data_IF_884200459518
#
_entry.id   IF_884200459518
#
_cell.length_a   1.000
_cell.length_b   1.000
_cell.length_c   1.000
_cell.angle_alpha   90.00
_cell.angle_beta   90.00
_cell.angle_gamma   90.00
#
_symmetry.space_group_name_H-M   'P 1'
#
loop_
_entity.id
_entity.type
_entity.pdbx_description
1 polymer ?
#
# COMPACT_ATOMS: atom_id res chain seq x y z
N UNK A 1 -8.18 26.35 -7.38
CA UNK A 1 -8.64 27.75 -7.21
C UNK A 1 -8.10 28.75 -8.12
N UNK A 2 -8.57 29.79 -9.24
CA UNK A 2 -7.70 30.31 -9.73
C UNK A 2 -8.19 32.00 -9.01
N UNK A 3 -7.19 32.78 -9.26
CA UNK A 3 -6.95 34.18 -8.65
C UNK A 3 -6.18 34.99 -9.49
N UNK A 4 -7.06 36.30 -10.17
CA UNK A 4 -6.69 37.13 -10.85
C UNK A 4 -5.16 37.75 -10.16
N UNK A 5 -3.91 38.00 -11.00
CA UNK A 5 -3.00 37.91 -11.12
C UNK A 5 -2.33 39.45 -12.04
N UNK A 6 -3.27 40.61 -11.62
CA UNK A 6 -2.63 41.68 -11.95
C UNK A 6 -1.53 43.04 -12.19
N UNK A 7 -0.43 42.55 -11.30
CA UNK A 7 0.42 43.54 -10.51
C UNK A 7 1.39 42.69 -9.78
N UNK A 8 2.66 42.85 -10.00
CA UNK A 8 3.37 42.17 -9.15
C UNK A 8 3.69 42.42 -7.31
N UNK A 9 2.74 43.27 -7.27
CA UNK A 9 2.83 43.51 -5.96
C UNK A 9 2.30 42.87 -5.19
N UNK A 10 1.09 41.78 -5.69
CA UNK A 10 -0.17 41.02 -4.96
C UNK A 10 0.64 40.07 -4.67
N UNK A 11 0.57 40.17 -3.38
CA UNK A 11 1.32 39.08 -2.28
C UNK A 11 0.51 37.57 -2.45
N UNK A 12 1.66 36.67 -3.18
CA UNK A 12 1.23 34.85 -3.48
C UNK A 12 1.02 34.59 -2.21
N UNK A 13 1.91 34.80 -1.15
CA UNK A 13 1.50 33.95 0.10
C UNK A 13 2.32 33.11 -0.07
N UNK A 14 2.68 32.24 1.58
CA UNK A 14 3.36 30.94 1.83
C UNK A 14 4.66 31.09 1.53
N UNK A 15 5.26 29.51 1.29
CA UNK A 15 6.97 29.48 1.23
C UNK A 15 7.42 29.87 0.16
N UNK A 16 8.27 30.95 -0.13
CA UNK A 16 9.05 31.13 -1.77
C UNK A 16 9.81 29.88 -2.01
N UNK A 17 10.22 29.27 -0.97
CA UNK A 17 11.10 28.08 -1.60
C UNK A 17 10.05 26.87 -1.85
N UNK A 18 8.81 26.77 -1.53
CA UNK A 18 7.67 25.79 -1.90
C UNK A 18 6.91 26.10 -2.81
N UNK A 19 7.13 27.40 -3.42
CA UNK A 19 6.06 28.12 -4.28
C UNK A 19 6.25 27.24 -5.19
N UNK A 20 4.99 26.52 -5.91
CA UNK A 20 5.10 25.50 -7.30
C UNK A 20 5.47 26.58 -8.52
N UNK A 21 6.24 25.85 -9.17
CA UNK A 21 6.92 26.50 -10.56
C UNK A 21 5.67 27.57 -11.57
N UNK A 22 4.43 26.92 -11.58
CA UNK A 22 3.54 28.09 -12.16
C UNK A 22 2.79 28.92 -11.91
N UNK A 23 2.79 29.05 -10.17
CA UNK A 23 2.69 30.05 -9.53
C UNK A 23 4.11 31.49 -9.86
N UNK A 24 5.73 31.05 -9.16
CA UNK A 24 6.98 31.47 -9.14
C UNK A 24 7.26 32.27 -10.46
N UNK A 25 6.72 31.31 -11.57
CA UNK A 25 7.24 31.95 -12.71
C UNK A 25 6.20 32.65 -13.59
N UNK A 26 5.17 32.64 -13.20
CA UNK A 26 3.92 33.22 -13.28
C UNK A 26 3.87 35.64 -13.67
N UNK A 27 3.67 35.71 -15.08
CA UNK A 27 4.04 36.80 -15.44
C UNK A 27 2.61 37.72 -14.97
N UNK A 28 2.64 38.47 -14.63
CA UNK A 28 1.15 39.36 -13.66
C UNK A 28 0.96 40.48 -15.25
N UNK A 29 -0.04 40.39 -14.95
CA UNK A 29 -1.12 41.29 -16.54
C UNK A 29 -2.28 41.44 -16.33
N UNK A 30 -2.67 42.53 -17.17
CA UNK A 30 -4.48 42.55 -16.98
C UNK A 30 -4.75 41.13 -18.12
N UNK A 31 -5.35 40.72 -17.40
CA UNK A 31 -6.09 39.20 -17.19
C UNK A 31 -5.30 37.83 -17.14
N UNK A 32 -4.29 38.49 -16.20
CA UNK A 32 -3.10 37.23 -15.98
C UNK A 32 -4.13 36.21 -14.91
N UNK A 33 -4.05 35.37 -15.03
CA UNK A 33 -4.63 34.30 -13.89
C UNK A 33 -3.88 33.27 -12.97
N UNK A 34 -3.77 33.27 -11.93
CA UNK A 34 -2.89 32.15 -11.39
C UNK A 34 -3.73 31.05 -10.82
N UNK A 35 -3.80 30.15 -11.35
CA UNK A 35 -4.09 28.63 -10.49
C UNK A 35 -3.62 27.74 -9.68
N UNK A 36 -3.81 27.66 -8.56
CA UNK A 36 -3.36 26.97 -6.96
C UNK A 36 -3.71 25.73 -7.43
N UNK A 37 -5.00 25.61 -7.99
CA UNK A 37 -5.97 23.68 -8.33
C UNK A 37 -4.79 22.64 -7.52
N UNK A 38 -3.02 22.75 -8.20
CA UNK A 38 -2.39 21.97 -8.18
C UNK A 38 -1.16 22.48 -7.50
N UNK A 39 -1.01 23.73 -6.91
CA UNK A 39 0.36 23.85 -6.26
C UNK A 39 0.46 23.58 -4.86
N UNK A 40 -0.58 22.95 -4.37
CA UNK A 40 -0.35 22.22 -3.27
C UNK A 40 0.57 21.23 -3.14
N UNK A 41 -0.07 19.98 -3.75
CA UNK A 41 0.37 19.16 -4.59
C UNK A 41 2.18 18.77 -5.11
N UNK A 42 2.21 20.35 -5.53
CA UNK A 42 3.86 20.20 -5.68
C UNK A 42 4.68 20.35 -4.51
N UNK A 43 3.87 21.36 -3.22
CA UNK A 43 4.69 21.30 -2.01
C UNK A 43 4.59 20.36 -1.29
N UNK A 44 3.55 19.50 -0.96
CA UNK A 44 3.69 18.01 -0.77
C UNK A 44 4.84 17.27 -0.98
N UNK A 45 5.00 16.56 -2.74
CA UNK A 45 5.80 16.60 -3.31
C UNK A 45 7.62 16.96 -2.90
N UNK A 46 7.72 18.37 -2.37
CA UNK A 46 8.64 18.67 -1.81
C UNK A 46 8.87 18.24 -0.66
N UNK A 47 8.21 18.78 0.38
CA UNK A 47 8.08 17.81 1.72
C UNK A 47 8.28 16.79 2.15
N UNK A 48 7.64 15.58 1.04
CA UNK A 48 7.66 14.30 0.94
C UNK A 48 9.04 13.88 1.09
N UNK A 49 10.28 14.53 0.94
CA UNK A 49 11.54 14.12 0.69
C UNK A 49 12.14 13.70 2.87
N UNK A 50 11.61 14.93 2.97
CA UNK A 50 11.79 15.38 4.30
C UNK A 50 11.30 14.55 5.32
N UNK A 51 9.80 14.04 5.13
CA UNK A 51 8.57 13.23 5.91
C UNK A 51 9.54 11.44 5.50
N UNK A 52 10.20 11.21 4.36
CA UNK A 52 11.00 9.94 3.78
C UNK A 52 12.21 9.91 4.26
N UNK A 53 12.66 10.69 5.25
CA UNK A 53 14.54 10.29 5.82
C UNK A 53 15.15 11.39 4.47
N UNK A 54 15.03 11.95 3.90
CA UNK A 54 15.99 12.77 2.76
C UNK A 54 15.89 14.14 2.79
N UNK A 55 16.52 14.78 2.40
CA UNK A 55 16.74 16.39 2.25
C UNK A 55 15.75 17.00 1.57
N UNK A 56 15.29 18.23 1.93
CA UNK A 56 14.56 18.77 1.14
C UNK A 56 15.16 19.25 -0.12
N UNK A 57 15.28 19.57 -1.67
CA UNK A 57 16.01 19.78 -2.34
C UNK A 57 15.55 21.12 -2.94
N UNK A 58 14.68 21.95 -1.99
CA UNK A 58 14.55 23.27 -2.20
C UNK A 58 15.11 24.34 -1.08
N UNK A 59 15.34 23.41 -0.18
CA UNK A 59 15.80 24.32 0.89
C UNK A 59 17.58 24.27 0.75
N UNK A 60 18.17 25.21 1.38
CA UNK A 60 19.61 25.29 1.77
C UNK A 60 20.20 24.18 2.56
N UNK A 61 20.81 23.13 1.54
CA UNK A 61 21.19 22.19 2.54
C UNK A 61 22.43 22.24 3.76
N UNK A 62 22.16 22.11 5.14
CA UNK A 62 22.98 22.28 6.34
C UNK A 62 24.45 22.12 6.43
N UNK A 63 24.94 20.60 5.70
CA UNK A 63 25.95 20.73 5.39
C UNK A 63 26.54 20.44 4.33
N UNK A 64 25.94 21.07 3.21
CA UNK A 64 26.41 21.33 1.68
C UNK A 64 25.98 20.19 0.75
N UNK A 65 25.33 19.25 1.27
CA UNK A 65 25.55 17.86 0.75
C UNK A 65 24.91 17.61 -0.72
N UNK A 66 23.97 18.88 -0.85
CA UNK A 66 23.36 18.91 -2.15
C UNK A 66 23.41 20.78 -2.68
N UNK A 67 23.24 20.85 -3.82
CA UNK A 67 23.02 22.12 -4.69
C UNK A 67 21.35 22.19 -4.09
N UNK A 68 21.32 23.36 -3.68
CA UNK A 68 19.85 24.02 -3.72
C UNK A 68 19.10 24.03 -4.80
N UNK A 69 17.96 23.89 -5.52
CA UNK A 69 16.85 23.40 -6.00
C UNK A 69 16.53 24.83 -6.14
N UNK A 70 15.93 25.69 -7.25
CA UNK A 70 14.98 26.55 -7.16
C UNK A 70 13.49 26.09 -8.11
N UNK A 71 12.43 25.99 -7.19
CA UNK A 71 11.26 25.93 -8.07
C UNK A 71 10.84 26.60 -9.65
N UNK A 72 11.50 27.63 -9.48
CA UNK A 72 11.38 28.30 -11.13
C UNK A 72 11.97 27.95 -11.91
N UNK A 73 13.11 27.17 -11.90
CA UNK A 73 14.15 26.94 -12.55
C UNK A 73 15.28 25.73 -12.78
N UNK A 74 14.60 24.75 -12.07
CA UNK A 74 15.06 23.62 -11.52
C UNK A 74 14.33 22.50 -12.53
N UNK A 75 15.02 20.88 -13.16
CA UNK A 75 14.65 20.44 -14.17
C UNK A 75 14.03 19.60 -13.03
N UNK A 76 13.16 18.13 -13.45
CA UNK A 76 12.72 17.30 -12.93
C UNK A 76 14.06 15.89 -12.92
N UNK A 77 15.11 16.15 -13.75
CA UNK A 77 16.24 15.02 -13.77
C UNK A 77 17.34 15.51 -12.48
N UNK A 78 17.55 16.73 -12.39
CA UNK A 78 17.97 17.45 -11.32
C UNK A 78 17.67 17.20 -9.98
N UNK A 79 16.33 16.38 -9.85
CA UNK A 79 15.85 16.25 -8.28
C UNK A 79 16.54 14.71 -7.66
N UNK A 80 17.14 14.80 -6.31
CA UNK A 80 18.28 13.50 -6.03
C UNK A 80 17.07 12.46 -5.71
N UNK A 81 17.49 11.29 -6.04
CA UNK A 81 17.02 9.97 -5.96
C UNK A 81 17.01 9.96 -4.35
N UNK A 82 15.20 9.26 -3.77
CA UNK A 82 15.00 8.92 -2.70
C UNK A 82 15.20 7.78 -2.14
N UNK A 83 15.82 7.18 -0.80
CA UNK A 83 16.52 6.93 -0.27
C UNK A 83 15.81 4.90 -0.32
N UNK A 84 17.05 3.65 -0.82
CA UNK A 84 16.69 2.58 -1.18
C UNK A 84 15.32 2.17 -0.22
N UNK A 85 14.30 2.01 0.83
CA UNK A 85 13.90 1.60 1.49
C UNK A 85 12.24 2.38 1.32
N UNK A 86 12.33 2.98 0.42
CA UNK A 86 10.75 3.81 0.19
C UNK A 86 10.53 2.96 -1.20
N UNK A 87 9.19 2.35 -1.02
CA UNK A 87 8.24 1.63 -2.17
C UNK A 87 9.01 2.98 -3.40
N UNK A 88 8.71 1.89 -4.63
CA UNK A 88 8.66 2.40 -5.69
C UNK A 88 7.65 3.24 -6.34
N UNK A 89 6.39 2.42 -5.86
CA UNK A 89 5.04 3.29 -6.14
C UNK A 89 5.05 4.88 -5.68
N UNK A 90 5.66 4.78 -4.05
CA UNK A 90 5.86 6.28 -3.72
C UNK A 90 7.07 6.78 -4.18
N UNK A 91 8.42 6.13 -4.27
CA UNK A 91 9.22 7.19 -5.54
C UNK A 91 8.49 8.15 -6.86
N UNK A 92 8.26 7.24 -7.42
CA UNK A 92 6.88 7.46 -8.72
C UNK A 92 6.13 8.30 -8.50
N UNK A 93 5.48 8.49 -6.88
CA UNK A 93 4.41 9.68 -7.03
C UNK A 93 4.91 10.88 -6.38
N UNK A 94 6.05 11.23 -5.77
CA UNK A 94 6.91 11.89 -5.45
C UNK A 94 7.22 12.84 -6.83
N UNK A 95 7.99 11.99 -7.61
CA UNK A 95 8.78 12.55 -8.79
C UNK A 95 7.36 13.26 -9.47
N UNK A 96 6.04 13.00 -9.93
CA UNK A 96 5.14 12.58 -10.73
C UNK A 96 4.23 14.19 -10.10
N UNK A 97 4.74 13.89 -8.29
CA UNK A 97 3.87 15.92 -7.83
C UNK A 97 5.16 16.71 -8.37
N UNK A 98 6.55 16.33 -8.08
CA UNK A 98 7.18 17.42 -8.48
C UNK A 98 7.66 17.47 -10.25
N UNK A 99 6.33 17.24 -10.82
CA UNK A 99 6.46 17.63 -11.90
C UNK A 99 6.16 19.52 -12.34
N UNK A 100 7.38 19.70 -13.24
CA UNK A 100 6.85 21.47 -12.83
C UNK A 100 5.55 21.89 -13.97
N UNK A 101 4.67 20.86 -15.06
CA UNK A 101 3.72 21.30 -15.81
C UNK A 101 2.69 20.33 -14.60
N UNK A 102 1.21 21.33 -14.47
CA UNK A 102 0.89 21.05 -13.32
C UNK A 102 -0.03 19.73 -14.04
N UNK A 103 -0.69 19.98 -15.71
CA UNK A 103 -1.36 19.15 -16.17
C UNK A 103 -0.60 17.62 -16.14
N UNK A 104 0.43 17.59 -15.85
CA UNK A 104 1.45 16.16 -15.54
C UNK A 104 1.43 15.39 -14.54
N UNK A 105 1.02 16.09 -13.08
CA UNK A 105 0.56 15.85 -12.29
C UNK A 105 -0.72 15.21 -11.76
N UNK A 106 -0.68 14.21 -11.20
CA UNK A 106 -1.43 13.78 -10.83
C UNK A 106 -2.68 14.56 -10.02
N UNK A 107 -4.22 14.05 -9.73
CA UNK A 107 -5.38 14.93 -8.63
C UNK A 107 -4.83 14.13 -7.87
N UNK A 108 -5.17 15.10 -6.50
CA UNK A 108 -5.49 14.91 -5.43
C UNK A 108 -5.53 13.58 -4.60
N UNK A 109 -6.97 13.07 -5.28
CA UNK A 109 -7.77 11.66 -5.15
C UNK A 109 -6.47 10.72 -5.92
N UNK A 110 -6.03 10.77 -6.80
CA UNK A 110 -5.31 9.79 -7.06
C UNK A 110 -3.87 9.26 -6.43
N UNK A 111 -2.84 10.92 -6.04
CA UNK A 111 -2.09 10.82 -5.43
C UNK A 111 -2.20 10.26 -4.02
N UNK A 112 -3.23 10.70 -3.41
CA UNK A 112 -3.91 9.77 -1.65
C UNK A 112 -4.02 8.42 -2.02
N UNK A 113 -4.60 8.06 -3.47
CA UNK A 113 -5.09 6.94 -3.28
C UNK A 113 -3.59 6.04 -3.72
N UNK A 114 -2.69 6.65 -4.34
CA UNK A 114 -1.59 5.88 -4.51
C UNK A 114 -0.65 5.61 -3.23
N UNK A 115 -0.48 6.46 -2.39
CA UNK A 115 0.04 6.94 -1.27
C UNK A 115 -0.38 5.47 0.23
N UNK A 116 -1.77 5.69 -0.38
CA UNK A 116 -2.24 4.64 0.57
C UNK A 116 -2.47 3.14 0.38
N UNK A 117 -2.53 3.07 -1.46
CA UNK A 117 -2.38 1.56 -1.58
C UNK A 117 -0.98 1.18 -1.31
N UNK A 118 0.29 1.96 -1.31
CA UNK A 118 1.83 1.84 -1.46
C UNK A 118 1.40 1.43 0.41
N UNK A 119 0.81 2.06 1.45
CA UNK A 119 1.20 1.96 3.18
C UNK A 119 0.12 0.60 3.17
N UNK A 120 -0.70 0.23 2.70
CA UNK A 120 -1.56 -1.39 2.95
C UNK A 120 -0.52 -2.28 2.28
N UNK A 121 0.10 -1.65 0.73
CA UNK A 121 1.19 -3.45 0.42
C UNK A 121 2.46 -3.82 1.62
N UNK A 122 2.51 -2.31 2.03
CA UNK A 122 3.88 -2.84 3.15
C UNK A 122 3.09 -3.33 4.52
N UNK A 123 1.76 -3.03 5.00
CA UNK A 123 1.76 -3.79 6.09
C UNK A 123 1.12 -5.28 5.90
N UNK A 124 1.29 -5.98 4.63
CA UNK A 124 0.71 -7.25 4.14
C UNK A 124 2.23 -7.79 4.29
N UNK A 125 2.94 -7.35 3.60
CA UNK A 125 4.85 -7.56 4.16
C UNK A 125 5.17 -7.99 5.13
N UNK A 126 4.92 -7.55 6.36
CA UNK A 126 4.96 -7.09 7.79
C UNK A 126 4.21 -8.48 8.14
N UNK A 127 3.32 -8.87 8.11
CA UNK A 127 2.44 -9.62 8.59
C UNK A 127 2.88 -11.53 8.18
N UNK A 128 3.16 -11.01 6.99
CA UNK A 128 4.11 -12.26 5.95
C UNK A 128 5.36 -12.69 6.57
N UNK A 129 6.21 -11.58 6.92
CA UNK A 129 7.90 -11.52 7.50
C UNK A 129 7.40 -11.88 8.99
N UNK A 130 6.39 -12.41 9.78
CA UNK A 130 6.61 -12.90 11.61
C UNK A 130 5.71 -14.34 11.34
N UNK A 131 6.20 -14.44 10.55
CA UNK A 131 6.33 -16.20 10.23
C UNK A 131 7.38 -17.42 11.15
N UNK A 132 8.70 -16.53 10.64
CA UNK A 132 10.01 -17.17 11.33
C UNK A 132 10.73 -16.84 12.04
N UNK A 133 9.44 -17.42 13.35
CA UNK A 133 10.07 -17.65 14.76
C UNK A 133 11.33 -18.80 14.59
N UNK A 134 12.55 -18.40 15.00
CA UNK A 134 13.79 -19.79 15.34
C UNK A 134 12.85 -20.90 16.31
N UNK A 135 12.91 -21.74 16.10
CA UNK A 135 12.57 -22.84 17.26
C UNK A 135 13.31 -23.02 17.85
N UNK A 136 13.62 -22.13 18.86
CA UNK A 136 14.65 -22.01 20.38
C UNK A 136 12.89 -21.75 21.42
N UNK A 137 12.61 -22.59 22.50
CA UNK A 137 13.59 -23.62 23.30
C UNK A 137 12.86 -24.46 24.35
N UNK A 138 11.14 -25.25 23.71
CA UNK A 138 10.29 -25.34 24.38
C UNK A 138 10.87 -27.00 24.92
N UNK A 139 12.47 -27.38 25.01
CA UNK A 139 12.92 -28.63 24.79
C UNK A 139 13.53 -28.99 26.39
N UNK A 140 13.16 -27.81 27.28
CA UNK A 140 13.68 -28.05 28.58
C UNK A 140 13.19 -27.74 29.96
N UNK A 141 11.79 -27.72 29.28
CA UNK A 141 10.49 -27.55 30.57
C UNK A 141 10.24 -29.02 30.76
N UNK A 142 9.83 -30.23 29.31
CA UNK A 142 9.29 -31.14 29.96
C UNK A 142 10.50 -31.95 30.16
N UNK A 143 11.54 -32.10 30.23
CA UNK A 143 12.09 -32.98 31.54
C UNK A 143 12.47 -32.43 32.69
N UNK A 144 12.36 -31.12 33.15
CA UNK A 144 12.08 -30.92 34.81
C UNK A 144 11.28 -31.60 35.41
N UNK A 145 9.51 -31.71 34.84
CA UNK A 145 8.38 -32.81 35.19
C UNK A 145 8.38 -34.25 35.61
N UNK A 146 9.09 -34.78 34.41
CA UNK A 146 9.64 -36.18 34.62
C UNK A 146 10.50 -36.69 35.61
N UNK A 147 11.12 -35.89 36.30
CA UNK A 147 12.03 -36.52 37.28
C UNK A 147 11.41 -36.52 38.62
N UNK A 148 10.19 -36.21 38.94
CA UNK A 148 9.78 -36.17 40.31
C UNK A 148 8.74 -36.79 40.58
N UNK A 149 8.43 -38.14 40.11
CA UNK A 149 7.45 -38.73 40.42
C UNK A 149 8.16 -40.49 40.29
N UNK A 150 8.93 -40.78 41.02
CA UNK A 150 9.21 -42.21 41.03
C UNK A 150 9.20 -42.60 42.95
N UNK A 151 8.30 -42.97 42.83
CA UNK A 151 8.12 -43.74 44.64
C UNK A 151 6.45 -44.54 44.33
N UNK A 152 7.46 -46.17 43.82
CA UNK A 152 6.33 -47.34 44.49
C UNK A 152 4.99 -47.60 44.88
N UNK A 153 4.84 -48.55 43.87
CA UNK A 153 3.83 -49.69 44.36
C UNK A 153 3.21 -50.41 43.32
N UNK A 154 3.60 -51.02 42.60
CA UNK A 154 3.23 -53.15 43.12
C UNK A 154 1.96 -53.42 42.49
N UNK A 155 1.89 -53.94 41.50
CA UNK A 155 1.49 -55.23 41.28
C UNK A 155 -0.44 -55.50 41.14
N UNK A 156 -0.58 -55.80 40.10
CA UNK A 156 -0.98 -57.26 39.55
C UNK A 156 -1.87 -57.57 38.20
N UNK A 157 -1.48 -59.14 37.91
CA UNK A 157 -1.83 -59.78 36.57
C UNK A 157 -3.22 -59.70 35.97
N UNK A 158 -3.74 -59.50 34.53
CA UNK A 158 -3.33 -60.79 34.09
C UNK A 158 -4.31 -60.65 32.88
N UNK A 159 -3.79 -61.22 31.56
CA UNK A 159 -4.96 -61.73 30.55
C UNK A 159 -5.34 -61.25 29.26
N UNK A 160 -5.01 -61.87 27.82
CA UNK A 160 -5.19 -62.40 26.92
C UNK A 160 -6.31 -61.36 26.07
N UNK A 161 -6.69 -61.32 24.71
CA UNK A 161 -7.04 -61.37 24.15
C UNK A 161 -6.77 -61.14 22.15
N UNK A 162 -6.92 -62.42 21.65
CA UNK A 162 -6.64 -62.58 20.36
C UNK A 162 -7.77 -62.06 19.22
N UNK A 163 -7.69 -61.37 17.84
CA UNK A 163 -8.73 -61.92 16.89
C UNK A 163 -8.26 -61.47 15.44
N UNK A 164 -8.47 -61.81 14.27
CA UNK A 164 -8.27 -62.16 13.37
C UNK A 164 -8.85 -61.12 12.62
N UNK A 165 -8.26 -59.92 11.15
CA UNK A 165 -8.09 -59.97 10.06
C UNK A 165 -9.60 -59.85 9.11
N UNK A 166 -9.56 -58.62 8.19
CA UNK A 166 -10.03 -58.64 6.70
C UNK A 166 -11.46 -58.69 6.71
N UNK A 167 -12.55 -57.88 5.38
CA UNK A 167 -11.32 -56.83 4.10
C UNK A 167 -12.68 -56.45 3.52
N UNK A 168 -12.51 -55.32 2.72
CA UNK A 168 -13.29 -55.26 1.55
C UNK A 168 -14.34 -53.80 1.60
N UNK A 169 -14.41 -52.77 0.66
CA UNK A 169 -14.34 -53.54 -0.90
C UNK A 169 -15.01 -52.22 -1.55
N UNK A 170 -14.73 -51.60 -2.56
CA UNK A 170 -14.80 -51.36 -4.04
C UNK A 170 -15.96 -49.36 -3.85
N UNK A 171 -15.92 -48.89 -5.29
CA UNK A 171 -16.39 -49.34 -6.36
C UNK A 171 -16.21 -47.35 -7.09
N UNK A 172 -15.30 -47.27 -8.25
CA UNK A 172 -15.76 -47.36 -9.45
C UNK A 172 -16.84 -45.72 -9.53
N UNK A 173 -16.55 -45.09 -10.49
CA UNK A 173 -16.80 -44.85 -12.04
C UNK A 173 -16.84 -43.44 -12.20
N UNK A 174 -15.85 -43.01 -13.64
CA UNK A 174 -15.92 -42.85 -14.77
C UNK A 174 -16.86 -42.34 -15.22
N UNK A 175 -15.71 -41.39 -16.03
CA UNK A 175 -16.40 -40.58 -17.31
C UNK A 175 -17.23 -39.38 -17.22
N UNK A 176 -17.70 -38.98 -18.23
CA UNK A 176 -16.43 -37.91 -19.27
C UNK A 176 -17.51 -36.63 -19.68
N UNK A 177 -16.74 -36.20 -20.89
CA UNK A 177 -16.92 -34.26 -20.95
C UNK A 177 -18.08 -33.88 -22.28
N UNK A 178 -17.37 -32.76 -22.31
CA UNK A 178 -18.26 -31.89 -23.51
C UNK A 178 -18.85 -30.79 -23.29
N UNK A 179 -18.74 -29.18 -23.86
CA UNK A 179 -18.29 -28.89 -25.35
C UNK A 179 -18.69 -27.74 -24.36
N UNK A 180 -17.39 -26.64 -24.97
CA UNK A 180 -17.41 -25.27 -25.43
C UNK A 180 -17.72 -25.11 -25.99
N UNK A 181 -19.18 -23.60 -26.39
CA UNK A 181 -18.91 -23.16 -27.32
C UNK A 181 -19.17 -21.28 -26.65
N UNK A 182 -18.58 -20.69 -27.53
CA UNK A 182 -18.73 -18.81 -27.79
C UNK A 182 -19.22 -18.45 -26.44
N UNK A 183 -18.22 -17.61 -26.36
CA UNK A 183 -17.98 -16.28 -26.13
C UNK A 183 -16.99 -15.20 -26.26
N UNK A 184 -17.06 -14.10 -27.06
CA UNK A 184 -16.18 -13.42 -27.61
C UNK A 184 -15.11 -13.11 -27.00
N UNK A 185 -13.81 -12.83 -27.25
CA UNK A 185 -13.30 -12.33 -26.70
C UNK A 185 -12.81 -10.90 -26.84
N UNK A 186 -13.31 -9.80 -25.87
CA UNK A 186 -12.79 -8.52 -25.69
C UNK A 186 -11.26 -9.12 -24.89
N UNK A 187 -10.32 -8.24 -25.75
CA UNK A 187 -8.83 -8.53 -25.22
C UNK A 187 -8.85 -7.19 -24.35
N UNK A 188 -8.67 -7.94 -22.89
CA UNK A 188 -8.40 -7.09 -22.05
C UNK A 188 -6.89 -7.08 -21.78
N UNK A 189 -6.01 -6.16 -21.80
CA UNK A 189 -4.89 -6.32 -21.50
C UNK A 189 -4.69 -6.97 -20.22
N UNK A 190 -3.56 -8.25 -20.58
CA UNK A 190 -2.87 -8.84 -19.78
C UNK A 190 -2.96 -8.87 -18.33
N UNK A 191 -3.43 -8.79 -17.30
CA UNK A 191 -2.59 -8.20 -16.15
C UNK A 191 -1.43 -9.17 -15.36
N UNK A 192 -0.67 -9.16 -14.87
CA UNK A 192 0.57 -9.84 -14.16
C UNK A 192 0.01 -10.88 -13.21
N UNK A 193 0.46 -12.19 -13.02
CA UNK A 193 -0.33 -13.14 -12.43
C UNK A 193 -0.22 -12.43 -10.63
N UNK A 194 0.69 -11.61 -10.28
CA UNK A 194 1.18 -11.13 -8.85
C UNK A 194 0.14 -9.91 -9.09
N UNK A 195 -0.34 -9.18 -10.03
CA UNK A 195 -1.77 -8.25 -9.87
C UNK A 195 -2.82 -8.29 -9.35
N UNK A 196 -3.13 -10.16 -10.45
CA UNK A 196 -3.60 -10.64 -10.20
C UNK A 196 -4.48 -11.20 -8.75
N UNK A 197 -3.21 -11.69 -7.47
CA UNK A 197 -3.49 -12.36 -6.85
C UNK A 197 -3.44 -11.13 -5.28
N UNK A 198 -2.86 -9.62 -6.16
CA UNK A 198 -3.27 -8.84 -5.32
C UNK A 198 -4.58 -8.20 -4.58
N UNK A 199 -4.91 -8.00 -6.29
CA UNK A 199 -6.56 -7.59 -6.70
C UNK A 199 -7.17 -8.48 -5.90
N UNK A 200 -7.22 -9.98 -5.93
CA UNK A 200 -8.21 -10.64 -5.52
C UNK A 200 -8.04 -11.00 -3.75
N UNK A 201 -6.94 -10.40 -3.33
CA UNK A 201 -6.33 -10.68 -1.97
C UNK A 201 -7.32 -8.89 -1.25
N UNK A 202 -7.27 -7.63 -2.29
CA UNK A 202 -8.00 -6.26 -1.98
C UNK A 202 -9.28 -6.46 -2.05
N UNK A 203 -10.22 -7.32 -3.08
CA UNK A 203 -11.53 -8.00 -3.27
C UNK A 203 -11.82 -8.78 -2.15
N UNK A 204 -11.21 -9.63 -1.81
CA UNK A 204 -11.53 -11.12 -0.67
C UNK A 204 -11.88 -10.11 0.73
N UNK A 205 -11.02 -9.32 1.09
CA UNK A 205 -10.49 -8.38 1.99
C UNK A 205 -11.54 -7.54 2.47
N UNK A 206 -11.77 -7.07 1.15
CA UNK A 206 -12.96 -5.95 0.85
C UNK A 206 -14.64 -6.39 1.02
N UNK A 207 -14.67 -7.79 0.88
CA UNK A 207 -16.04 -8.85 0.71
C UNK A 207 -16.09 -9.08 2.56
N UNK A 208 -15.10 -9.72 2.39
CA UNK A 208 -15.02 -9.93 4.16
C UNK A 208 -15.30 -9.30 5.15
N UNK A 209 -14.11 -7.92 4.82
CA UNK A 209 -15.11 -6.68 5.97
C UNK A 209 -16.65 -6.09 5.57
N UNK A 210 -17.34 -6.35 4.05
CA UNK A 210 -18.69 -6.02 4.02
C UNK A 210 -19.43 -7.03 4.71
N UNK A 211 -19.17 -8.31 4.35
CA UNK A 211 -19.84 -9.63 5.54
C UNK A 211 -19.60 -9.09 6.94
N UNK A 212 -18.18 -8.66 7.49
CA UNK A 212 -18.31 -8.74 9.01
C UNK A 212 -19.33 -7.07 9.69
N UNK A 213 -19.67 -6.10 8.53
CA UNK A 213 -20.19 -5.04 9.12
C UNK A 213 -21.60 -4.96 9.04
N UNK A 214 -21.91 -6.06 8.32
CA UNK A 214 -23.53 -6.47 7.87
C UNK A 214 -23.87 -7.28 8.53
N UNK A 215 -22.72 -8.97 9.25
CA UNK A 215 -23.35 -9.71 9.68
C UNK A 215 -22.38 -10.10 11.30
N UNK A 216 -21.44 -9.27 11.11
CA UNK A 216 -21.00 -9.39 12.46
C UNK A 216 -21.70 -9.14 14.07
N UNK A 217 -21.72 -9.90 14.92
CA UNK A 217 -21.78 -9.15 16.33
C UNK A 217 -20.96 -8.31 17.14
N UNK A 218 -21.66 -7.16 17.29
CA UNK A 218 -21.28 -5.76 17.73
C UNK A 218 -20.92 -5.89 19.06
N UNK A 219 -20.32 -6.74 19.67
CA UNK A 219 -19.94 -7.04 20.79
C UNK A 219 -18.36 -7.02 20.86
N UNK A 220 -17.85 -7.46 19.39
CA UNK A 220 -16.22 -7.27 19.87
C UNK A 220 -15.66 -5.22 19.18
N UNK A 221 -14.91 -5.31 19.84
CA UNK A 221 -14.25 -3.74 19.63
C UNK A 221 -13.43 -3.61 17.95
N UNK A 222 -14.47 -3.00 17.20
CA UNK A 222 -13.63 -2.92 15.68
C UNK A 222 -12.46 -2.78 15.60
N UNK A 223 -11.75 -3.43 14.54
CA UNK A 223 -10.63 -3.00 14.13
C UNK A 223 -10.46 -2.04 13.08
N UNK A 224 -9.90 -0.60 13.94
CA UNK A 224 -9.84 0.53 13.75
C UNK A 224 -9.23 0.38 11.99
N UNK A 225 -7.90 0.02 11.76
CA UNK A 225 -7.36 -0.15 10.92
C UNK A 225 -8.23 -1.27 9.83
N UNK A 226 -9.34 -1.96 9.92
CA UNK A 226 -9.76 -2.87 8.87
C UNK A 226 -11.49 -1.24 8.48
N UNK A 227 -11.65 -0.39 9.25
CA UNK A 227 -12.54 0.00 9.31
C UNK A 227 -12.10 1.16 8.63
N UNK A 228 -10.91 1.99 8.68
CA UNK A 228 -10.57 2.64 7.95
C UNK A 228 -10.54 2.81 7.06
N UNK A 229 -9.49 1.53 6.38
CA UNK A 229 -9.22 0.71 4.93
C UNK A 229 -10.14 1.06 3.92
N UNK A 230 -11.56 0.06 4.71
CA UNK A 230 -12.77 -0.07 4.15
C UNK A 230 -13.79 1.58 3.76
N UNK A 231 -13.29 2.22 4.62
CA UNK A 231 -14.41 3.99 4.06
C UNK A 231 -12.81 4.19 3.24
N UNK A 232 -11.58 4.20 3.15
CA UNK A 232 -11.12 5.03 2.30
C UNK A 232 -11.49 3.97 0.40
N UNK A 233 -11.23 2.97 0.68
CA UNK A 233 -11.83 1.91 -0.68
C UNK A 233 -13.19 2.46 -1.09
N UNK A 234 -14.20 2.70 -0.01
CA UNK A 234 -15.09 3.25 -0.39
C UNK A 234 -15.82 4.32 -1.26
N UNK A 235 -14.63 5.36 -1.26
CA UNK A 235 -14.35 6.15 -1.46
C UNK A 235 -13.32 7.09 -2.71
N UNK A 236 -12.70 5.76 -2.84
CA UNK A 236 -11.73 5.77 -4.00
C UNK A 236 -13.36 5.64 -5.38
N UNK A 237 -12.83 6.26 -6.49
CA UNK A 237 -13.48 6.01 -7.67
C UNK A 237 -13.09 4.96 -8.30
N UNK A 238 -13.03 4.55 -9.31
CA UNK A 238 -12.86 3.23 -10.28
C UNK A 238 -11.74 3.97 -10.98
N UNK A 239 -12.30 5.35 -11.47
CA UNK A 239 -10.81 6.23 -12.64
C UNK A 239 -10.02 6.12 -11.81
N UNK A 240 -9.22 6.79 -10.43
CA UNK A 240 -8.81 7.32 -9.37
C UNK A 240 -8.21 5.91 -9.42
N UNK A 241 -8.90 4.78 -8.65
CA UNK A 241 -7.74 3.19 -8.74
C UNK A 241 -7.46 3.09 -9.79
N UNK A 242 -8.06 3.03 -11.20
CA UNK A 242 -7.39 2.78 -12.19
C UNK A 242 -5.87 3.40 -12.40
N UNK A 243 -5.53 4.90 -12.58
CA UNK A 243 -5.31 5.34 -12.52
C UNK A 243 -3.81 5.40 -11.81
N UNK A 244 -4.11 5.02 -10.44
CA UNK A 244 -3.44 4.58 -9.33
C UNK A 244 -2.62 3.46 -9.35
N UNK A 245 -3.40 2.54 -10.10
CA UNK A 245 -2.50 1.09 -10.06
C UNK A 245 -1.35 1.28 -11.00
N UNK A 246 -1.17 2.16 -12.02
CA UNK A 246 -0.15 2.46 -12.96
C UNK A 246 1.11 2.80 -12.27
N UNK A 247 1.21 2.97 -10.87
CA UNK A 247 2.68 3.78 -9.91
C UNK A 247 3.25 2.29 -9.81
N UNK A 248 2.37 1.46 -9.61
CA UNK A 248 2.71 -0.32 -8.66
C UNK A 248 3.36 -0.80 -10.48
#
# INVERSE_FOLDING_TARGET
MKVPYPTRDMYLGGNSWLMAPEISTAVPGPNSILDFGKSDLWAVGAVAYEILGADNPFYPSRDNSHRQLSSGTYKEVDLPPLPAGVPEAVKKLVKSLLFRSPSKRPTASVAAAVAQMAALSATSEVHAGKSDLPPESRSQERKAAAAATTTKGRVHKRNKGHVMNRPGRQVLVACGPWSATHLSTCTSAAWSSRDRKWLDWVLAQGLALLCQLTFADQSKPWDMESVMNFLFLSRLTYADFREAVRYF
#
